data_IF_572031928358
#
_entry.id   IF_572031928358
#
_cell.length_a   1.000
_cell.length_b   1.000
_cell.length_c   1.000
_cell.angle_alpha   90.00
_cell.angle_beta   90.00
_cell.angle_gamma   90.00
#
_symmetry.space_group_name_H-M   'P 1'
#
loop_
_entity.id
_entity.type
_entity.pdbx_description
1 polymer ?
#
# COMPACT_ATOMS: atom_id res chain seq x y z
N UNK A 1 23.76 -5.75 13.90
CA UNK A 1 22.03 -6.09 13.02
C UNK A 1 22.61 -6.34 11.29
N UNK A 2 22.07 -7.88 10.84
CA UNK A 2 22.05 -7.74 9.42
C UNK A 2 21.50 -6.60 8.63
N UNK A 3 22.04 -5.73 7.42
CA UNK A 3 20.82 -4.84 6.78
C UNK A 3 20.02 -5.74 6.25
N UNK A 4 18.66 -5.39 6.36
CA UNK A 4 17.63 -6.34 5.77
C UNK A 4 17.28 -6.10 4.07
N UNK A 5 18.14 -4.67 4.17
CA UNK A 5 17.73 -3.69 2.45
C UNK A 5 19.21 -3.41 2.34
N UNK A 6 19.78 -4.03 0.46
CA UNK A 6 20.98 -3.23 0.62
C UNK A 6 21.01 -2.44 -0.56
N UNK A 7 21.59 -0.92 -0.76
CA UNK A 7 21.33 -0.36 -2.13
C UNK A 7 22.65 -0.62 -2.76
N UNK A 8 22.74 -1.19 -4.28
CA UNK A 8 24.39 -1.87 -4.50
C UNK A 8 23.85 -0.95 -5.89
N UNK A 9 24.47 0.12 -6.11
CA UNK A 9 24.77 1.02 -7.83
C UNK A 9 26.07 0.78 -8.22
N UNK A 10 26.66 -0.66 -7.97
CA UNK A 10 28.10 -1.05 -8.72
C UNK A 10 28.03 -0.98 -10.06
N UNK A 11 26.86 -1.29 -10.55
CA UNK A 11 26.80 -1.65 -12.05
C UNK A 11 26.46 0.11 -12.67
N UNK A 12 26.39 0.86 -12.27
CA UNK A 12 26.24 2.49 -12.25
C UNK A 12 27.51 3.07 -12.69
N UNK A 13 28.24 2.57 -11.68
CA UNK A 13 30.11 3.03 -11.91
C UNK A 13 30.66 3.70 -13.25
N UNK A 14 30.02 3.03 -14.56
CA UNK A 14 30.55 3.03 -15.60
C UNK A 14 29.89 4.62 -15.73
N UNK A 15 28.57 4.88 -15.39
CA UNK A 15 28.21 6.43 -16.21
C UNK A 15 28.36 7.64 -15.27
N UNK A 16 29.05 7.65 -13.92
CA UNK A 16 29.43 8.54 -13.20
C UNK A 16 30.79 7.72 -12.16
N UNK A 17 31.18 9.22 -11.82
CA UNK A 17 32.57 9.16 -10.69
C UNK A 17 32.05 8.70 -8.96
N UNK A 18 32.29 8.32 -8.55
CA UNK A 18 32.22 8.66 -6.81
C UNK A 18 32.38 9.80 -6.58
N UNK A 19 33.21 10.69 -7.04
CA UNK A 19 33.11 12.38 -6.66
C UNK A 19 31.88 13.15 -7.08
N UNK A 20 31.19 12.51 -8.06
CA UNK A 20 29.75 12.94 -8.26
C UNK A 20 29.31 13.24 -7.17
N UNK A 21 29.02 11.54 -6.64
CA UNK A 21 28.20 11.17 -5.30
C UNK A 21 28.75 12.86 -4.01
N UNK A 22 29.92 13.01 -3.90
CA UNK A 22 30.18 13.45 -2.72
C UNK A 22 30.16 14.78 -2.78
N UNK A 23 29.95 15.48 -4.42
CA UNK A 23 29.77 16.61 -5.02
C UNK A 23 28.40 17.11 -4.12
N UNK A 24 26.85 16.28 -4.38
CA UNK A 24 26.14 16.21 -4.09
C UNK A 24 25.54 16.16 -2.50
N UNK A 25 26.64 16.11 -1.83
CA UNK A 25 26.82 15.89 0.04
C UNK A 25 25.46 17.00 0.72
N UNK A 26 26.57 17.94 0.13
CA UNK A 26 25.78 19.41 0.96
C UNK A 26 24.32 19.79 0.60
N UNK A 27 23.60 19.44 -0.54
CA UNK A 27 22.21 19.39 -0.82
C UNK A 27 21.51 18.45 -0.78
N UNK A 28 21.84 16.95 -0.16
CA UNK A 28 21.54 15.99 0.27
C UNK A 28 21.35 16.54 1.77
N UNK A 29 22.26 17.10 2.21
CA UNK A 29 22.02 17.44 3.78
C UNK A 29 21.44 18.41 4.37
N UNK A 30 21.09 19.19 3.18
CA UNK A 30 19.80 20.35 3.69
C UNK A 30 18.40 19.67 3.14
N UNK A 31 18.59 18.83 2.36
CA UNK A 31 17.23 18.44 2.59
C UNK A 31 16.34 17.62 3.41
N UNK A 32 17.37 16.76 3.86
CA UNK A 32 17.33 16.14 5.05
C UNK A 32 17.03 16.94 6.38
N UNK A 33 17.72 18.20 6.49
CA UNK A 33 17.24 18.88 7.62
C UNK A 33 15.68 19.63 7.34
N UNK A 34 15.80 20.02 5.84
CA UNK A 34 14.69 21.13 5.40
C UNK A 34 13.16 19.38 5.63
N UNK A 35 13.35 18.30 5.48
CA UNK A 35 12.47 17.48 5.86
C UNK A 35 11.74 16.54 7.40
N UNK A 36 12.87 16.72 8.47
CA UNK A 36 13.01 16.65 9.32
C UNK A 36 12.64 18.12 10.49
N UNK A 37 12.90 19.35 9.83
CA UNK A 37 12.53 20.25 10.57
C UNK A 37 10.92 20.73 9.61
N UNK A 38 10.34 19.97 9.13
CA UNK A 38 8.84 20.44 8.60
C UNK A 38 9.17 21.87 7.59
N UNK A 39 10.45 22.22 6.88
CA UNK A 39 10.20 23.32 6.41
C UNK A 39 10.49 22.73 4.83
N UNK A 40 10.27 24.20 3.86
CA UNK A 40 10.18 24.09 3.18
C UNK A 40 8.80 23.84 2.11
N UNK A 41 8.58 23.68 0.70
CA UNK A 41 6.99 23.62 0.24
C UNK A 41 6.67 22.08 0.43
N UNK A 42 5.50 21.94 0.97
CA UNK A 42 4.80 20.88 1.58
C UNK A 42 5.21 20.35 2.60
N UNK A 43 5.85 20.99 3.31
CA UNK A 43 6.22 20.91 4.57
C UNK A 43 4.71 19.94 5.99
N UNK A 44 3.57 20.76 5.20
CA UNK A 44 2.16 20.32 6.10
C UNK A 44 2.10 18.70 5.52
N UNK A 45 2.49 18.50 4.57
CA UNK A 45 2.08 17.14 4.24
C UNK A 45 3.21 15.95 4.79
N UNK A 46 4.04 16.03 6.02
CA UNK A 46 5.54 15.21 6.49
C UNK A 46 4.95 13.90 7.58
N UNK A 47 3.49 13.74 7.61
CA UNK A 47 3.44 13.23 8.55
C UNK A 47 3.23 11.74 8.22
N UNK A 48 3.92 11.30 7.35
CA UNK A 48 4.11 9.16 6.76
C UNK A 48 5.53 9.27 7.67
N UNK A 49 6.78 10.76 8.08
CA UNK A 49 7.55 10.65 8.65
C UNK A 49 7.90 9.60 10.25
N UNK A 50 6.88 9.94 11.05
CA UNK A 50 6.62 9.49 12.02
C UNK A 50 5.78 8.80 12.34
N UNK A 51 4.72 8.57 11.27
CA UNK A 51 3.51 7.63 11.31
C UNK A 51 4.15 6.15 11.58
N UNK A 52 5.36 5.55 10.90
CA UNK A 52 5.84 3.95 11.60
C UNK A 52 5.80 4.45 12.98
N UNK A 53 6.61 5.04 14.28
CA UNK A 53 6.66 5.08 15.52
C UNK A 53 5.10 5.61 16.19
N UNK A 54 4.81 6.54 15.32
CA UNK A 54 3.78 7.64 16.38
C UNK A 54 2.23 7.51 15.64
N UNK A 55 1.83 6.32 14.65
CA UNK A 55 0.32 5.92 14.44
C UNK A 55 -0.63 5.62 15.85
N UNK A 56 -2.16 5.99 15.56
CA UNK A 56 -3.14 5.74 16.52
C UNK A 56 -2.92 3.97 16.71
N UNK A 57 -2.63 4.04 17.82
CA UNK A 57 -3.11 2.32 18.35
C UNK A 57 -4.02 1.91 18.32
N UNK A 58 -5.09 2.76 18.86
CA UNK A 58 -6.61 2.65 19.25
C UNK A 58 -7.25 2.07 17.87
N UNK A 59 -6.66 3.35 16.68
CA UNK A 59 -6.99 3.21 15.42
C UNK A 59 -6.87 2.01 15.41
N UNK A 60 -5.55 1.31 15.02
CA UNK A 60 -4.69 0.50 14.69
C UNK A 60 -5.63 -1.21 15.34
N UNK A 61 -6.02 -1.06 16.44
CA UNK A 61 -6.81 -2.08 16.79
C UNK A 61 -8.45 -2.12 16.17
N UNK A 62 -8.95 -0.98 16.32
CA UNK A 62 -10.04 -0.90 15.64
C UNK A 62 -10.24 -1.68 14.06
N UNK A 63 -9.04 -1.32 13.40
CA UNK A 63 -8.81 -1.62 11.93
C UNK A 63 -9.11 -3.79 11.99
N UNK A 64 -8.15 -3.87 12.69
CA UNK A 64 -7.78 -5.26 12.81
C UNK A 64 -9.42 -5.87 13.23
N UNK A 65 -10.29 -5.31 14.32
CA UNK A 65 -11.75 -5.89 14.89
C UNK A 65 -12.28 -5.62 13.21
N UNK A 66 -11.97 -4.71 12.80
CA UNK A 66 -13.00 -4.56 11.46
C UNK A 66 -12.78 -5.38 10.46
N UNK A 67 -11.84 -5.53 9.81
CA UNK A 67 -11.27 -6.81 9.36
C UNK A 67 -11.30 -8.21 10.05
N UNK A 68 -11.28 -8.25 11.27
CA UNK A 68 -11.87 -9.64 11.65
C UNK A 68 -13.92 -10.31 11.39
N UNK A 69 -14.47 -8.42 11.57
CA UNK A 69 -15.64 -8.95 11.27
C UNK A 69 -16.58 -9.37 9.72
N UNK A 70 -15.30 -8.63 9.18
CA UNK A 70 -15.45 -8.82 7.79
C UNK A 70 -15.15 -10.25 7.28
N UNK A 71 -13.93 -10.56 7.85
CA UNK A 71 -13.75 -12.09 7.76
C UNK A 71 -14.78 -13.02 8.22
N UNK A 72 -15.60 -12.75 9.05
CA UNK A 72 -16.37 -13.48 9.37
C UNK A 72 -17.69 -13.82 8.98
N UNK A 73 -18.02 -12.38 8.40
CA UNK A 73 -19.70 -12.01 7.99
C UNK A 73 -19.70 -11.48 6.62
N UNK A 74 -18.51 -12.29 5.65
CA UNK A 74 -18.35 -11.68 4.25
C UNK A 74 -17.55 -12.67 3.68
N UNK A 75 -18.12 -13.03 2.21
CA UNK A 75 -17.22 -13.90 1.21
C UNK A 75 -16.44 -12.67 0.49
N UNK A 76 -17.01 -11.49 0.65
CA UNK A 76 -16.32 -10.58 -0.40
C UNK A 76 -15.94 -9.05 0.64
N UNK A 77 -14.74 -8.63 0.39
CA UNK A 77 -14.40 -6.94 0.51
C UNK A 77 -14.63 -6.43 -0.91
N UNK A 78 -15.07 -5.44 -0.83
CA UNK A 78 -15.13 -4.85 -2.15
C UNK A 78 -14.19 -3.46 -2.03
N UNK A 79 -13.26 -3.20 -1.81
CA UNK A 79 -12.32 -1.60 -1.86
C UNK A 79 -12.61 -1.00 -2.82
N UNK A 80 -13.05 0.43 -2.58
CA UNK A 80 -13.49 1.26 -3.40
C UNK A 80 -12.64 2.64 -3.57
N UNK A 81 -11.71 2.91 -4.84
CA UNK A 81 -10.48 3.88 -4.38
C UNK A 81 -9.81 4.16 -5.71
N UNK A 82 -9.24 4.68 -5.80
CA UNK A 82 -8.36 5.49 -7.34
C UNK A 82 -6.74 6.16 -6.29
N UNK A 83 -5.83 5.52 -7.16
CA UNK A 83 -4.63 6.31 -7.23
C UNK A 83 -3.82 5.68 -5.61
N UNK A 84 -3.87 6.55 -4.77
CA UNK A 84 -3.10 6.21 -3.71
C UNK A 84 -3.88 5.19 -2.63
N UNK A 85 -5.00 5.34 -3.08
CA UNK A 85 -6.34 4.49 -1.65
C UNK A 85 -6.60 3.35 -2.50
N UNK A 86 -5.08 2.98 -3.89
CA UNK A 86 -5.93 1.88 -4.07
C UNK A 86 -4.54 1.13 -4.50
N UNK A 87 -3.28 1.37 -5.09
CA UNK A 87 -2.40 1.06 -5.33
C UNK A 87 -1.69 0.58 -4.32
N UNK A 88 -1.55 1.08 -3.52
CA UNK A 88 -1.19 0.72 -1.85
C UNK A 88 -1.40 -0.46 -1.57
N UNK A 89 -2.74 -0.60 -1.54
CA UNK A 89 -3.61 -1.56 -0.91
C UNK A 89 -3.28 -3.02 -2.04
N UNK A 90 -3.41 -2.75 -2.99
CA UNK A 90 -3.15 -3.55 -4.27
C UNK A 90 -2.13 -3.91 -4.22
N UNK A 91 -0.76 -3.16 -4.32
CA UNK A 91 0.31 -3.43 -4.16
C UNK A 91 0.74 -4.68 -2.96
N UNK A 92 0.58 -4.74 -1.38
CA UNK A 92 0.50 -5.07 -0.91
C UNK A 92 0.23 -6.58 -0.36
N UNK A 93 -1.61 -6.62 -0.89
CA UNK A 93 -2.06 -7.78 -1.23
C UNK A 93 -1.42 -8.71 -2.25
N UNK A 94 -1.17 -8.20 -3.61
CA UNK A 94 -0.84 -8.77 -4.71
C UNK A 94 1.01 -9.42 -4.65
N UNK A 95 1.74 -8.96 -3.19
CA UNK A 95 3.18 -9.01 -2.91
C UNK A 95 2.77 -10.23 -1.73
N UNK A 96 2.12 -10.54 -1.18
CA UNK A 96 1.73 -10.71 0.35
C UNK A 96 1.24 -12.05 -0.12
N UNK A 97 -0.22 -12.28 -0.70
CA UNK A 97 -0.96 -13.08 -1.34
C UNK A 97 -0.34 -14.13 -2.02
N UNK A 98 -1.19 -15.34 -2.24
CA UNK A 98 -0.95 -15.98 -3.50
C UNK A 98 -1.53 -15.76 -4.59
N UNK A 99 -0.13 -15.88 -6.11
CA UNK A 99 -1.18 -14.88 -7.43
C UNK A 99 -2.25 -15.37 -7.69
N UNK A 100 -2.91 -16.33 -6.84
CA UNK A 100 -4.17 -16.92 -7.63
C UNK A 100 -5.15 -16.52 -6.59
N UNK A 101 -4.80 -15.79 -5.97
CA UNK A 101 -5.47 -14.94 -4.54
C UNK A 101 -7.14 -15.72 -4.50
N UNK A 102 -7.41 -14.83 -5.94
CA UNK A 102 -8.74 -14.57 -6.12
C UNK A 102 -9.46 -15.57 -6.95
N UNK A 103 -8.69 -16.64 -7.42
CA UNK A 103 -8.96 -17.64 -7.94
C UNK A 103 -9.34 -19.02 -7.70
N UNK A 104 -8.94 -19.09 -6.12
CA UNK A 104 -9.00 -19.72 -4.89
C UNK A 104 -10.49 -19.83 -4.41
N UNK A 105 -10.87 -21.58 -4.34
CA UNK A 105 -12.57 -20.77 -3.34
C UNK A 105 -12.59 -19.88 -2.44
N UNK A 106 -13.52 -18.70 -1.99
CA UNK A 106 -13.63 -17.69 -1.14
C UNK A 106 -15.05 -18.13 -0.31
N UNK A 107 -15.17 -17.53 0.87
CA UNK A 107 -16.68 -17.52 1.26
C UNK A 107 -16.68 -17.55 2.50
N UNK A 108 -17.44 -17.79 3.35
CA UNK A 108 -17.67 -17.97 4.94
C UNK A 108 -17.28 -18.91 5.54
N UNK A 109 -16.30 -18.85 6.43
CA UNK A 109 -15.25 -19.78 7.32
C UNK A 109 -13.93 -20.54 6.03
N UNK A 110 -13.71 -19.48 5.00
CA UNK A 110 -13.01 -20.07 4.36
C UNK A 110 -12.23 -18.49 4.05
N UNK A 111 -11.47 -18.27 3.45
CA UNK A 111 -10.76 -17.04 2.87
C UNK A 111 -11.88 -15.82 2.65
N UNK A 112 -11.71 -14.50 2.29
CA UNK A 112 -12.19 -13.64 2.30
C UNK A 112 -12.10 -13.14 0.72
N UNK A 113 -12.64 -13.25 -0.24
CA UNK A 113 -11.78 -12.45 -2.11
C UNK A 113 -11.97 -11.08 -1.90
N UNK A 114 -10.99 -10.53 -2.50
CA UNK A 114 -10.93 -9.10 -2.00
C UNK A 114 -10.85 -8.63 -3.88
N UNK A 115 -11.33 -7.28 -3.99
CA UNK A 115 -12.02 -6.70 -5.43
C UNK A 115 -11.95 -5.40 -4.85
N UNK A 116 -11.28 -4.69 -6.19
CA UNK A 116 -11.25 -3.27 -6.28
C UNK A 116 -11.97 -2.55 -7.12
N UNK A 117 -12.65 -1.25 -7.41
CA UNK A 117 -13.61 -0.89 -7.61
C UNK A 117 -13.42 0.52 -7.72
N UNK A 118 -13.67 1.76 -8.48
CA UNK A 118 -13.72 3.45 -8.81
C UNK A 118 -12.39 3.67 -9.10
N UNK A 119 -11.47 2.75 -9.61
CA UNK A 119 -10.19 2.63 -9.93
C UNK A 119 -10.22 3.07 -11.27
N UNK A 120 -11.42 2.84 -12.04
CA UNK A 120 -11.85 3.20 -13.59
C UNK A 120 -13.22 3.40 -13.23
N UNK A 121 -13.95 4.11 -14.54
CA UNK A 121 -14.79 4.28 -14.63
C UNK A 121 -16.38 3.00 -15.85
N UNK A 122 -15.18 2.22 -15.86
CA UNK A 122 -15.74 1.28 -16.64
C UNK A 122 -17.19 0.20 -16.34
N UNK A 123 -18.61 0.55 -17.16
CA UNK A 123 -19.39 0.19 -16.78
C UNK A 123 -19.59 -1.50 -17.12
N UNK A 124 -18.65 -2.30 -17.82
CA UNK A 124 -18.16 -3.17 -18.30
C UNK A 124 -17.42 -3.82 -17.05
N UNK A 125 -16.28 -3.59 -16.54
CA UNK A 125 -15.69 -3.66 -15.58
C UNK A 125 -16.33 -4.09 -14.33
N UNK A 126 -17.05 -2.90 -13.74
CA UNK A 126 -18.27 -3.01 -12.58
C UNK A 126 -19.10 -4.36 -12.67
N UNK A 127 -19.73 -4.32 -14.05
CA UNK A 127 -20.54 -5.85 -14.57
C UNK A 127 -19.94 -6.88 -14.51
N UNK A 128 -18.77 -6.76 -14.66
CA UNK A 128 -18.21 -8.74 -14.25
C UNK A 128 -17.64 -8.74 -12.88
N UNK A 129 -17.68 -7.38 -11.72
CA UNK A 129 -17.62 -7.69 -10.63
C UNK A 129 -18.86 -8.18 -10.09
N UNK A 130 -19.74 -7.21 -10.36
CA UNK A 130 -21.26 -7.77 -9.93
C UNK A 130 -21.92 -9.42 -10.14
N UNK A 131 -21.12 -10.00 -11.69
CA UNK A 131 -21.55 -11.60 -11.57
C UNK A 131 -20.78 -12.11 -11.30
N UNK A 132 -19.23 -11.69 -10.66
CA UNK A 132 -18.25 -12.60 -9.58
C UNK A 132 -19.24 -12.69 -8.25
N UNK A 133 -19.35 -11.33 -7.42
CA UNK A 133 -19.48 -11.54 -6.46
C UNK A 133 -21.63 -12.06 -6.09
N UNK A 134 -22.14 -12.57 -7.22
CA UNK A 134 -23.65 -12.92 -7.42
C UNK A 134 -23.91 -13.63 -5.89
N UNK A 135 -25.08 -13.61 -5.69
CA UNK A 135 -25.48 -14.41 -4.13
C UNK A 135 -24.08 -14.50 -2.84
N UNK A 136 -23.60 -13.98 -2.81
CA UNK A 136 -22.02 -13.63 -2.08
C UNK A 136 -22.75 -12.34 -0.84
N UNK A 137 -21.98 -12.84 0.48
CA UNK A 137 -22.26 -11.64 1.21
C UNK A 137 -20.81 -11.12 1.56
N UNK A 138 -21.25 -9.32 1.24
CA UNK A 138 -20.34 -8.36 0.73
C UNK A 138 -19.87 -7.43 1.90
N UNK A 139 -18.76 -7.03 1.81
CA UNK A 139 -18.36 -5.64 2.53
C UNK A 139 -17.52 -4.79 1.83
N UNK A 140 -18.57 -3.08 1.90
CA UNK A 140 -18.13 -2.48 1.03
C UNK A 140 -17.24 -1.27 2.34
#
# INVERSE_FOLDING_TARGET
>A
MSNKLVFDYSKSCGFFEQCELEKISAEVKTAHEMLNQKSGAGSEYTGWLDLPHKYDRAEFEKIREAAQRIRDNSDVLIVIGIGGSYLGARAAVEMLSHPFYNCLPFGKGKRTGIFFAGNNLSSAYIKGIIDIIKDKDISI
#
